data_IF_783072020522
#
_entry.id   IF_783072020522
#
_cell.length_a   1.000
_cell.length_b   1.000
_cell.length_c   1.000
_cell.angle_alpha   90.00
_cell.angle_beta   90.00
_cell.angle_gamma   90.00
#
_symmetry.space_group_name_H-M   'P 1'
#
loop_
_entity.id
_entity.type
_entity.pdbx_description
1 polymer ?
#
# COMPACT_ATOMS: atom_id res chain seq x y z
N UNK A 1 22.44 112.85 -39.77
CA UNK A 1 21.86 111.83 -38.67
C UNK A 1 20.89 110.93 -38.85
N UNK A 2 21.16 109.80 -39.45
CA UNK A 2 20.04 108.98 -40.04
C UNK A 2 20.47 107.67 -39.67
N UNK A 3 21.24 107.35 -38.67
CA UNK A 3 21.26 105.63 -38.34
C UNK A 3 21.10 104.83 -37.39
N UNK A 4 20.16 105.42 -36.15
CA UNK A 4 19.38 104.71 -35.00
C UNK A 4 18.01 104.26 -35.58
N UNK A 5 17.58 104.92 -36.36
CA UNK A 5 16.10 104.89 -36.48
C UNK A 5 15.49 103.31 -37.28
N UNK A 6 15.93 102.61 -38.40
CA UNK A 6 15.65 101.62 -39.33
C UNK A 6 16.12 100.32 -38.87
N UNK A 7 17.15 100.75 -37.70
CA UNK A 7 17.52 99.05 -36.87
C UNK A 7 16.09 98.97 -35.93
N UNK A 8 15.79 99.83 -35.03
CA UNK A 8 14.69 99.94 -33.82
C UNK A 8 13.32 99.48 -34.75
N UNK A 9 13.05 99.83 -36.09
CA UNK A 9 11.82 99.50 -36.63
C UNK A 9 12.12 97.78 -37.11
N UNK A 10 12.77 96.92 -37.28
CA UNK A 10 13.24 95.85 -37.57
C UNK A 10 13.01 94.97 -36.46
N UNK A 11 13.27 95.68 -35.65
CA UNK A 11 13.81 95.03 -34.27
C UNK A 11 12.16 94.72 -33.73
N UNK A 12 11.38 96.02 -33.65
CA UNK A 12 10.30 96.25 -33.41
C UNK A 12 8.78 95.19 -33.87
N UNK A 13 9.10 95.33 -35.46
CA UNK A 13 8.71 94.55 -36.12
C UNK A 13 8.52 93.03 -36.02
N UNK A 14 9.85 92.65 -36.31
CA UNK A 14 10.63 91.03 -35.67
C UNK A 14 10.03 90.57 -34.26
N UNK A 15 9.91 91.66 -32.92
CA UNK A 15 9.76 91.15 -31.91
C UNK A 15 7.80 91.21 -31.85
N UNK A 16 7.06 91.95 -32.98
CA UNK A 16 5.96 92.25 -32.93
C UNK A 16 5.35 90.87 -33.84
N UNK A 17 6.16 90.15 -34.76
CA UNK A 17 6.01 89.04 -35.37
C UNK A 17 5.88 87.80 -34.58
N UNK A 18 6.99 87.63 -33.93
CA UNK A 18 7.60 86.64 -33.03
C UNK A 18 6.36 86.34 -31.67
N UNK A 19 6.09 87.80 -31.57
CA UNK A 19 5.47 87.53 -30.40
C UNK A 19 3.63 87.57 -30.68
N UNK A 20 2.95 87.97 -32.54
CA UNK A 20 1.90 87.27 -32.98
C UNK A 20 1.69 85.77 -33.54
N UNK A 21 3.12 85.54 -33.90
CA UNK A 21 2.85 83.52 -33.89
C UNK A 21 3.53 83.59 -32.83
N UNK A 22 3.68 83.88 -31.73
CA UNK A 22 3.58 83.26 -29.91
C UNK A 22 2.20 82.91 -29.72
N UNK A 23 1.29 84.12 -29.39
CA UNK A 23 -0.25 84.22 -29.25
C UNK A 23 -1.01 83.25 -30.10
N UNK A 24 -0.84 82.91 -31.43
CA UNK A 24 -1.64 82.27 -32.13
C UNK A 24 -1.19 80.78 -31.77
N UNK A 25 -0.34 80.27 -31.67
CA UNK A 25 0.04 79.07 -31.32
C UNK A 25 0.05 78.63 -29.93
N UNK A 26 -0.08 79.45 -28.74
CA UNK A 26 -0.59 79.09 -27.69
C UNK A 26 -1.76 78.43 -27.35
N UNK A 27 -1.32 76.95 -27.72
CA UNK A 27 -2.53 75.91 -27.06
C UNK A 27 -2.45 76.55 -25.66
N UNK A 28 -3.94 77.09 -24.83
CA UNK A 28 -3.90 76.99 -23.59
C UNK A 28 -2.56 75.88 -22.63
N UNK A 29 -2.16 76.20 -21.73
CA UNK A 29 -1.68 74.84 -21.01
C UNK A 29 -2.81 73.94 -20.57
N UNK A 30 -2.75 72.84 -20.43
CA UNK A 30 -3.99 72.08 -19.77
C UNK A 30 -3.99 72.04 -18.29
N UNK A 31 -4.67 72.97 -18.00
CA UNK A 31 -5.28 72.78 -16.77
C UNK A 31 -4.92 71.35 -16.52
N UNK A 32 -4.25 70.68 -15.85
CA UNK A 32 -4.14 69.60 -15.54
C UNK A 32 -4.81 68.95 -15.03
N UNK A 33 -5.23 67.56 -16.15
CA UNK A 33 -6.63 67.09 -16.33
C UNK A 33 -6.37 66.44 -15.02
N UNK A 34 -7.55 66.31 -14.17
CA UNK A 34 -7.75 65.25 -13.13
C UNK A 34 -7.59 64.05 -13.74
N UNK A 35 -6.48 63.36 -12.81
CA UNK A 35 -6.52 62.09 -13.74
C UNK A 35 -7.68 61.53 -14.15
N UNK A 36 -8.62 60.48 -13.19
CA UNK A 36 -10.19 60.57 -13.65
C UNK A 36 -10.61 61.27 -14.67
N UNK A 37 -10.18 61.89 -15.79
CA UNK A 37 -10.65 62.67 -16.81
C UNK A 37 -9.83 63.47 -17.59
N UNK A 38 -8.15 62.64 -17.73
CA UNK A 38 -7.60 63.56 -18.50
C UNK A 38 -7.13 62.30 -20.22
N UNK A 39 -8.32 60.85 -20.12
CA UNK A 39 -8.36 59.90 -21.29
C UNK A 39 -7.37 59.19 -21.14
N UNK A 40 -6.66 58.89 -19.90
CA UNK A 40 -5.95 57.61 -19.85
C UNK A 40 -5.58 56.41 -18.83
N UNK A 41 -5.50 55.37 -19.32
CA UNK A 41 -5.21 54.92 -17.99
C UNK A 41 -4.25 54.83 -17.47
N UNK A 42 -4.11 55.59 -15.80
CA UNK A 42 -2.65 55.88 -15.20
C UNK A 42 -2.22 54.99 -14.29
N UNK A 43 -3.17 53.21 -13.80
CA UNK A 43 -2.65 52.66 -13.05
C UNK A 43 -2.52 51.39 -13.62
N UNK A 44 -3.25 51.20 -14.85
CA UNK A 44 -2.67 49.89 -15.71
C UNK A 44 -4.06 49.19 -15.76
N UNK A 45 -4.79 49.28 -15.05
CA UNK A 45 -6.39 48.13 -14.73
C UNK A 45 -7.10 47.78 -15.79
N UNK A 46 -6.68 48.68 -17.06
CA UNK A 46 -7.41 48.78 -18.15
C UNK A 46 -8.85 49.34 -18.27
N UNK A 47 -8.84 50.26 -17.40
CA UNK A 47 -10.17 51.56 -17.59
C UNK A 47 -9.75 52.08 -17.78
N UNK A 48 -10.63 53.44 -17.86
CA UNK A 48 -10.15 55.17 -18.41
C UNK A 48 -11.08 56.16 -17.49
N UNK A 49 -10.66 56.49 -16.93
CA UNK A 49 -11.70 58.16 -16.43
C UNK A 49 -12.78 57.53 -15.48
N UNK A 50 -13.61 58.82 -15.04
CA UNK A 50 -14.82 58.22 -14.17
C UNK A 50 -15.79 58.56 -15.62
N UNK A 51 -16.98 57.87 -15.39
CA UNK A 51 -16.97 56.82 -14.59
C UNK A 51 -17.32 55.50 -15.02
N UNK A 52 -16.08 54.58 -16.08
CA UNK A 52 -15.95 53.70 -16.34
C UNK A 52 -15.15 52.69 -15.73
N UNK A 53 -14.30 53.66 -15.12
CA UNK A 53 -13.10 53.60 -14.28
C UNK A 53 -13.33 53.24 -12.86
N UNK A 54 -13.10 52.21 -12.36
CA UNK A 54 -13.73 51.27 -10.86
C UNK A 54 -13.20 52.32 -9.14
N UNK A 55 -12.04 52.90 -9.38
CA UNK A 55 -11.70 53.57 -8.40
C UNK A 55 -11.61 55.17 -8.45
N UNK A 56 -11.89 55.66 -10.06
CA UNK A 56 -12.71 57.08 -9.94
C UNK A 56 -13.92 56.95 -9.44
N UNK A 57 -14.19 57.93 -8.38
CA UNK A 57 -15.50 57.83 -7.96
C UNK A 57 -15.88 59.42 -8.37
N UNK A 58 -14.72 60.37 -8.65
CA UNK A 58 -15.38 61.39 -9.55
C UNK A 58 -14.05 62.12 -10.72
N UNK A 59 -15.08 62.82 -11.45
CA UNK A 59 -14.21 63.36 -12.55
C UNK A 59 -12.93 64.55 -12.17
N UNK A 60 -12.74 64.57 -10.60
CA UNK A 60 -12.20 65.85 -9.61
C UNK A 60 -10.86 65.10 -9.01
N UNK A 61 -10.68 63.80 -8.83
CA UNK A 61 -10.09 62.71 -8.04
C UNK A 61 -8.36 62.92 -8.22
N UNK A 62 -7.83 62.32 -7.70
CA UNK A 62 -6.22 62.50 -8.16
C UNK A 62 -5.48 61.14 -7.61
N UNK A 63 -6.18 59.92 -8.06
CA UNK A 63 -5.77 58.85 -8.15
C UNK A 63 -7.05 57.98 -9.20
N UNK A 64 -6.68 57.28 -9.93
CA UNK A 64 -7.38 55.90 -10.52
C UNK A 64 -7.82 54.67 -9.48
N UNK A 65 -6.32 54.17 -9.05
CA UNK A 65 -7.02 53.50 -7.77
C UNK A 65 -7.82 53.87 -6.93
N UNK A 66 -8.60 52.93 -6.02
CA UNK A 66 -9.60 52.41 -5.22
C UNK A 66 -8.93 52.17 -3.70
N UNK A 67 -8.94 53.14 -3.09
CA UNK A 67 -8.31 52.44 -1.51
C UNK A 67 -9.70 51.99 -0.36
N UNK A 68 -10.53 51.03 -1.07
CA UNK A 68 -11.47 50.45 -0.70
C UNK A 68 -11.61 49.06 -0.99
N UNK A 69 -10.93 48.45 -2.17
CA UNK A 69 -10.87 47.36 -2.86
C UNK A 69 -9.79 46.96 -3.28
N UNK A 70 -9.09 45.97 -2.33
CA UNK A 70 -7.85 45.20 -2.34
C UNK A 70 -7.16 45.20 -3.61
N UNK A 71 -8.01 44.72 -4.52
CA UNK A 71 -7.32 44.28 -6.04
C UNK A 71 -7.43 45.58 -6.68
N UNK A 72 -7.62 47.20 -6.27
CA UNK A 72 -6.70 48.32 -6.72
C UNK A 72 -6.39 49.07 -5.50
N UNK A 73 -6.05 49.10 -4.48
CA UNK A 73 -5.61 49.66 -3.68
C UNK A 73 -3.65 50.35 -3.87
N UNK A 74 -3.19 49.98 -4.69
CA UNK A 74 -1.88 50.09 -4.75
C UNK A 74 -0.61 49.29 -3.54
N UNK A 75 -1.36 47.94 -3.08
CA UNK A 75 -1.20 47.81 -2.23
C UNK A 75 -0.71 45.76 -2.00
N UNK A 76 -0.20 45.19 -1.34
CA UNK A 76 -0.11 43.70 -1.08
C UNK A 76 -0.72 43.42 0.01
N UNK A 77 -1.34 43.02 0.00
CA UNK A 77 -2.50 42.95 1.04
C UNK A 77 -2.80 41.31 1.45
N UNK A 78 -2.62 40.54 0.82
CA UNK A 78 -2.20 39.03 1.38
C UNK A 78 -0.64 38.69 1.54
N UNK A 79 0.00 39.53 1.36
CA UNK A 79 1.38 39.45 1.74
C UNK A 79 2.44 38.06 0.41
N UNK A 80 1.85 38.10 -0.89
CA UNK A 80 2.57 37.15 -1.28
C UNK A 80 3.84 38.07 -1.84
N UNK A 81 3.05 39.16 -2.52
CA UNK A 81 4.56 40.13 -3.51
C UNK A 81 4.37 40.40 -4.41
N UNK A 82 2.77 40.06 -5.08
CA UNK A 82 1.78 40.51 -5.65
C UNK A 82 1.01 41.64 -5.59
N UNK A 83 0.16 42.35 -6.50
CA UNK A 83 -0.27 43.32 -6.18
C UNK A 83 -1.60 44.06 -6.80
N UNK A 84 -2.82 44.14 -6.52
CA UNK A 84 -3.80 44.75 -7.86
C UNK A 84 -3.90 43.94 -8.39
N UNK A 85 -4.43 43.86 -9.71
CA UNK A 85 -4.53 43.56 -10.82
C UNK A 85 -3.55 42.53 -11.57
N UNK A 86 -2.21 43.39 -10.73
CA UNK A 86 -0.96 41.93 -11.22
C UNK A 86 -0.77 40.38 -10.53
N UNK A 87 -1.94 40.41 -9.03
CA UNK A 87 -2.44 39.53 -8.29
C UNK A 87 -2.74 38.47 -8.76
N UNK A 88 -2.90 36.93 -8.41
CA UNK A 88 -3.56 36.25 -9.20
C UNK A 88 -4.76 35.65 -8.07
N UNK A 89 -5.06 36.19 -7.08
CA UNK A 89 -6.37 35.85 -6.17
C UNK A 89 -7.51 37.16 -7.14
N UNK A 90 -6.84 38.17 -7.48
CA UNK A 90 -7.82 39.30 -8.23
C UNK A 90 -8.63 38.85 -9.42
N UNK A 91 -9.80 38.18 -9.59
CA UNK A 91 -10.50 38.43 -10.53
C UNK A 91 -10.93 39.46 -11.63
N UNK A 92 -10.61 40.73 -10.72
CA UNK A 92 -11.28 42.00 -11.51
C UNK A 92 -10.34 43.36 -10.75
N UNK A 93 -10.67 44.94 -11.28
CA UNK A 93 -10.17 45.75 -10.12
C UNK A 93 -11.62 46.25 -9.32
N UNK A 94 -12.62 45.21 -9.23
CA UNK A 94 -13.88 45.38 -8.19
C UNK A 94 -13.57 44.34 -7.41
N UNK A 95 -12.68 43.43 -7.26
CA UNK A 95 -12.04 42.31 -6.24
C UNK A 95 -12.13 43.25 -5.34
N UNK A 96 -12.29 42.67 -4.04
CA UNK A 96 -12.08 43.08 -2.46
C UNK A 96 -11.31 41.84 -1.73
N UNK A 97 -10.83 40.93 -2.57
CA UNK A 97 -9.76 40.09 -1.92
C UNK A 97 -8.77 39.62 -2.49
N UNK A 98 -7.27 39.70 -1.83
CA UNK A 98 -6.51 39.41 -2.86
C UNK A 98 -6.00 37.67 -2.74
N UNK A 99 -7.17 36.84 -1.44
CA UNK A 99 -6.46 36.28 -1.01
C UNK A 99 -6.84 34.86 -2.09
N UNK A 100 -5.53 34.16 -1.84
CA UNK A 100 -5.50 33.03 -3.49
C UNK A 100 -6.21 31.33 -3.48
N UNK A 101 -6.82 31.37 -4.50
CA UNK A 101 -7.05 30.41 -5.48
C UNK A 101 -7.89 29.81 -6.05
N UNK A 102 -9.08 30.63 -6.82
CA UNK A 102 -8.57 31.57 -7.53
C UNK A 102 -9.57 32.10 -9.19
N UNK A 103 -11.18 32.13 -8.72
CA UNK A 103 -11.79 32.84 -9.53
C UNK A 103 -13.25 32.00 -9.65
N UNK A 104 -13.74 30.85 -8.67
CA UNK A 104 -15.01 30.46 -8.04
C UNK A 104 -14.83 30.67 -6.79
N UNK A 105 -14.35 31.85 -5.99
CA UNK A 105 -14.06 32.36 -5.09
C UNK A 105 -14.92 32.12 -3.46
N UNK A 106 -14.46 32.19 -2.51
CA UNK A 106 -15.25 31.84 -0.87
C UNK A 106 -13.99 33.20 0.03
N UNK A 107 -14.02 34.45 -0.53
CA UNK A 107 -14.09 35.78 0.70
C UNK A 107 -13.98 35.82 1.84
N UNK A 108 -13.30 35.54 2.59
CA UNK A 108 -12.86 34.65 3.63
C UNK A 108 -11.72 33.88 4.71
N UNK A 109 -11.54 32.45 4.23
CA UNK A 109 -10.48 31.74 3.96
C UNK A 109 -10.43 31.17 2.86
N UNK A 110 -9.18 31.06 1.99
CA UNK A 110 -8.85 30.62 0.85
C UNK A 110 -7.98 29.49 1.36
N UNK A 111 -8.94 27.66 1.68
CA UNK A 111 -8.00 26.78 1.89
C UNK A 111 -9.14 25.86 1.76
N UNK A 112 -8.32 25.14 0.86
CA UNK A 112 -8.89 23.30 0.10
C UNK A 112 -9.86 22.96 1.37
N UNK A 113 -10.05 22.80 2.46
CA UNK A 113 -11.17 22.68 3.52
C UNK A 113 -12.03 23.85 3.51
N UNK A 114 -11.87 24.92 3.45
CA UNK A 114 -12.64 25.58 3.67
C UNK A 114 -13.41 26.38 2.14
N UNK A 115 -12.66 26.45 1.28
CA UNK A 115 -13.36 26.37 -0.07
C UNK A 115 -12.95 25.37 -1.30
N UNK A 116 -13.88 24.43 -0.76
CA UNK A 116 -13.54 23.20 -2.38
C UNK A 116 -14.10 23.39 -3.62
N UNK A 117 -14.55 24.76 -3.76
CA UNK A 117 -15.34 25.38 -4.95
C UNK A 117 -13.99 26.37 -5.81
N UNK A 118 -13.17 26.59 -4.98
CA UNK A 118 -12.50 27.68 -5.59
C UNK A 118 -10.58 26.88 -5.39
N UNK A 119 -10.36 26.73 -4.36
CA UNK A 119 -9.10 26.30 -3.79
C UNK A 119 -8.60 24.67 -4.50
N UNK A 120 -10.39 23.87 -4.32
CA UNK A 120 -10.16 22.70 -5.19
C UNK A 120 -10.32 21.72 -3.74
N UNK A 121 -10.02 20.45 -3.96
CA UNK A 121 -10.07 19.27 -2.80
C UNK A 121 -8.76 19.12 -2.20
N UNK A 122 -8.72 19.28 -1.05
CA UNK A 122 -7.74 19.11 -0.56
C UNK A 122 -7.01 17.72 -0.68
N UNK A 123 -5.57 17.35 -0.54
CA UNK A 123 -4.89 16.28 -0.68
C UNK A 123 -6.14 15.58 0.53
N UNK A 124 -6.10 13.72 -0.08
CA UNK A 124 -7.05 13.86 1.35
C UNK A 124 -6.67 11.69 1.02
N UNK A 125 -6.98 11.01 1.78
CA UNK A 125 -7.44 9.56 1.69
C UNK A 125 -8.37 9.14 2.71
N UNK A 126 -9.15 8.46 2.34
CA UNK A 126 -9.62 7.72 2.90
C UNK A 126 -10.08 6.00 2.74
N UNK A 127 -9.85 5.16 3.57
CA UNK A 127 -9.43 3.65 3.57
C UNK A 127 -10.37 2.58 3.95
N UNK A 128 -10.71 1.94 4.03
CA UNK A 128 -11.76 0.70 3.92
C UNK A 128 -11.50 -0.36 5.23
N UNK A 129 -10.44 -0.10 5.75
CA UNK A 129 -10.35 -1.35 6.23
C UNK A 129 -8.49 -1.34 7.21
N UNK A 130 -7.62 -0.29 6.34
CA UNK A 130 -6.71 0.03 7.04
C UNK A 130 -5.39 -0.75 6.43
N UNK A 131 -4.08 -0.81 6.70
CA UNK A 131 -3.34 -1.57 6.23
C UNK A 131 -3.77 -3.12 7.48
N UNK A 132 -4.54 -3.56 6.47
CA UNK A 132 -5.08 -5.04 7.03
C UNK A 132 -5.25 -6.00 5.76
N UNK A 133 -4.15 -6.70 5.30
CA UNK A 133 -4.69 -7.78 3.90
C UNK A 133 -5.44 -8.81 4.33
N UNK A 134 -6.00 -9.35 5.29
CA UNK A 134 -7.21 -10.05 5.45
C UNK A 134 -8.46 -9.27 4.89
N UNK A 135 -8.66 -8.54 4.97
CA UNK A 135 -9.95 -7.71 4.00
C UNK A 135 -9.51 -7.62 2.96
N UNK A 136 -10.33 -6.65 1.92
CA UNK A 136 -10.60 -6.43 0.87
C UNK A 136 -10.49 -5.07 0.68
N UNK A 137 -9.42 -4.36 0.86
CA UNK A 137 -9.61 -2.72 0.97
C UNK A 137 -9.58 -1.98 -0.84
N UNK A 138 -10.72 -0.70 -0.53
CA UNK A 138 -10.18 0.23 -1.32
C UNK A 138 -9.70 1.61 -0.89
N UNK A 139 -8.69 2.08 -0.65
CA UNK A 139 -7.69 3.89 -0.88
C UNK A 139 -8.48 4.36 -1.92
N UNK A 140 -9.06 5.52 -1.55
CA UNK A 140 -9.27 6.51 -2.20
C UNK A 140 -9.39 7.94 -1.52
N UNK A 141 -9.76 8.81 -2.90
CA UNK A 141 -9.67 10.38 -2.08
C UNK A 141 -9.08 11.06 -2.97
N UNK A 142 -7.92 12.35 -3.12
CA UNK A 142 -7.55 13.08 -3.90
C UNK A 142 -6.19 13.49 -3.37
N UNK A 143 -5.12 13.72 -4.95
CA UNK A 143 -4.10 13.79 -4.73
C UNK A 143 -4.15 14.43 -5.93
N UNK A 144 -3.00 16.18 -5.47
CA UNK A 144 -2.77 17.35 -6.40
C UNK A 144 -3.57 17.48 -7.18
N UNK A 145 -5.40 17.83 -6.58
CA UNK A 145 -6.56 18.26 -6.73
C UNK A 145 -7.18 16.82 -7.49
N UNK A 146 -6.73 15.85 -8.22
CA UNK A 146 -7.43 14.35 -8.77
C UNK A 146 -7.80 13.57 -7.84
N UNK A 147 -9.10 13.17 -8.55
CA UNK A 147 -9.67 11.87 -7.21
C UNK A 147 -8.81 10.84 -8.11
N UNK A 148 -8.37 9.87 -6.83
CA UNK A 148 -7.90 8.51 -7.38
C UNK A 148 -8.91 7.52 -6.30
N UNK A 149 -8.79 6.13 -6.66
CA UNK A 149 -9.65 5.05 -6.17
C UNK A 149 -9.10 3.78 -6.36
N UNK A 150 -7.81 2.81 -5.37
CA UNK A 150 -7.20 1.85 -5.93
C UNK A 150 -7.76 0.80 -4.66
N UNK A 151 -7.85 -0.45 -5.38
CA UNK A 151 -7.92 -1.47 -4.88
C UNK A 151 -7.21 -2.85 -4.66
N UNK A 152 -6.99 -3.22 -3.73
CA UNK A 152 -5.74 -4.13 -2.78
C UNK A 152 -6.41 -5.09 -4.38
N UNK A 153 -4.88 -5.90 -4.40
CA UNK A 153 -4.79 -7.21 -5.57
C UNK A 153 -3.75 -7.62 -4.81
N UNK A 154 -3.86 -8.66 -5.28
CA UNK A 154 -2.94 -10.00 -5.78
C UNK A 154 -2.20 -9.96 -6.47
N UNK A 155 -0.80 -9.32 -6.06
CA UNK A 155 0.49 -10.06 -6.81
C UNK A 155 0.86 -11.14 -7.70
N UNK A 156 0.60 -11.75 -6.51
CA UNK A 156 0.62 -13.43 -6.71
C UNK A 156 -0.04 -14.42 -6.31
N UNK A 157 -0.24 -15.54 -5.97
CA UNK A 157 -1.25 -16.48 -5.49
C UNK A 157 -0.42 -16.47 -3.85
N UNK A 158 0.58 -15.82 -3.29
CA UNK A 158 1.18 -15.64 -1.88
C UNK A 158 1.02 -14.19 -1.03
N UNK A 159 1.05 -13.25 -2.14
CA UNK A 159 1.26 -11.63 -1.94
C UNK A 159 -0.08 -10.76 -2.31
N UNK A 160 -0.72 -10.28 -1.12
CA UNK A 160 -1.53 -9.23 -1.59
C UNK A 160 -0.38 -7.17 -2.27
N UNK A 161 -0.97 -6.53 -2.63
CA UNK A 161 -0.55 -5.51 -3.03
C UNK A 161 -1.21 -4.78 -1.91
N UNK A 162 -1.26 -4.01 -1.11
CA UNK A 162 -2.10 -3.57 0.11
C UNK A 162 -2.16 -2.26 0.25
N UNK A 163 -3.08 -1.27 -0.21
CA UNK A 163 -2.95 0.33 0.01
C UNK A 163 -4.22 0.43 1.29
N UNK A 164 -3.16 2.01 1.92
CA UNK A 164 -3.72 2.38 3.16
C UNK A 164 -3.13 3.60 2.72
N UNK A 165 -4.04 4.41 3.93
CA UNK A 165 -3.62 5.54 4.20
C UNK A 165 -2.76 5.88 5.28
N UNK A 166 -2.16 7.14 5.04
CA UNK A 166 -1.18 7.48 5.92
C UNK A 166 -1.18 8.88 6.57
N UNK A 167 -2.14 9.18 6.91
CA UNK A 167 -2.52 10.81 7.04
C UNK A 167 -3.58 11.21 5.99
N UNK A 168 -2.95 12.31 5.33
CA UNK A 168 -3.99 12.86 4.18
C UNK A 168 -3.21 12.11 2.42
N UNK A 169 -2.40 11.10 2.68
CA UNK A 169 -1.59 10.25 1.61
C UNK A 169 -1.99 8.99 1.57
N UNK A 170 -2.27 8.31 0.11
CA UNK A 170 -2.49 6.86 0.07
C UNK A 170 -0.29 6.63 0.10
N UNK A 171 -0.57 5.53 0.41
CA UNK A 171 1.01 4.32 0.71
C UNK A 171 0.39 3.00 0.43
N UNK A 172 1.52 2.18 -0.63
CA UNK A 172 0.86 0.97 -0.81
C UNK A 172 2.42 -0.06 -0.14
N UNK A 173 2.26 -1.35 -0.24
CA UNK A 173 3.28 -1.85 0.36
C UNK A 173 2.67 -3.86 -0.15
N UNK A 174 3.63 -4.36 -0.71
CA UNK A 174 3.17 -5.62 -0.87
C UNK A 174 3.27 -6.79 0.24
N UNK A 175 2.48 -7.51 1.27
CA UNK A 175 2.39 -7.98 2.17
C UNK A 175 2.11 -9.78 1.75
N UNK A 176 2.65 -10.65 2.94
CA UNK A 176 2.39 -11.95 2.40
C UNK A 176 1.44 -12.77 2.83
N UNK A 177 0.22 -13.25 2.25
CA UNK A 177 -0.54 -13.76 3.05
C UNK A 177 0.02 -14.91 4.16
N UNK A 178 0.92 -15.69 4.35
CA UNK A 178 1.65 -16.82 5.29
C UNK A 178 2.59 -17.80 4.54
N UNK A 179 2.80 -18.10 5.85
CA UNK A 179 3.76 -19.66 4.72
C UNK A 179 2.85 -20.59 5.16
N UNK A 180 2.51 -21.73 3.89
CA UNK A 180 2.15 -23.03 4.37
C UNK A 180 2.57 -23.76 5.38
N UNK A 181 2.32 -24.35 6.13
CA UNK A 181 2.30 -25.92 6.69
C UNK A 181 1.09 -26.84 6.87
N UNK A 182 2.08 -27.88 6.95
CA UNK A 182 1.10 -29.03 7.31
C UNK A 182 2.44 -30.21 8.08
N UNK A 183 1.08 -31.22 8.57
CA UNK A 183 1.71 -32.73 9.31
C UNK A 183 1.30 -33.64 8.44
N UNK A 184 1.56 -34.75 8.46
CA UNK A 184 1.33 -36.21 8.96
C UNK A 184 0.59 -36.17 10.19
N UNK A 185 -1.11 -36.52 10.05
CA UNK A 185 -2.31 -37.25 11.10
C UNK A 185 -2.77 -38.24 11.06
N UNK A 186 -3.29 -38.68 11.86
CA UNK A 186 -4.19 -40.41 12.08
C UNK A 186 -5.85 -39.74 11.28
N UNK A 187 -6.19 -40.09 10.25
CA UNK A 187 -7.40 -39.99 10.11
C UNK A 187 -8.32 -40.85 10.00
N UNK A 188 -9.33 -41.61 10.22
CA UNK A 188 -10.03 -42.98 9.64
C UNK A 188 -9.26 -44.40 10.05
N UNK A 189 -8.20 -44.05 10.61
CA UNK A 189 -6.79 -45.30 10.93
C UNK A 189 -6.07 -45.29 9.79
N UNK A 190 -5.82 -44.59 8.68
CA UNK A 190 -4.96 -44.01 8.03
C UNK A 190 -4.16 -42.95 7.83
N UNK A 191 -2.96 -42.73 7.15
CA UNK A 191 -2.13 -41.46 7.62
C UNK A 191 -2.66 -40.44 6.47
N UNK A 192 -3.35 -39.19 7.03
CA UNK A 192 -3.61 -37.78 5.94
C UNK A 192 -2.23 -36.76 5.97
N UNK A 193 -1.84 -36.27 4.90
CA UNK A 193 -0.99 -34.68 5.75
C UNK A 193 -2.03 -33.87 5.19
N UNK A 194 -1.76 -33.19 7.00
CA UNK A 194 -3.02 -32.21 7.20
C UNK A 194 -2.01 -30.55 6.86
N UNK A 195 -2.67 -29.90 5.78
CA UNK A 195 -2.23 -28.76 5.45
C UNK A 195 -3.24 -27.26 5.45
N UNK A 196 -2.35 -26.59 5.83
CA UNK A 196 -3.19 -25.23 5.61
C UNK A 196 -2.40 -24.30 4.78
N UNK A 197 -3.23 -23.30 4.04
CA UNK A 197 -2.54 -23.03 2.27
C UNK A 197 -3.30 -21.75 2.75
N UNK A 198 -2.12 -20.55 2.64
CA UNK A 198 -1.77 -19.23 2.73
C UNK A 198 -1.85 -18.32 1.43
N UNK A 199 -3.36 -18.17 0.86
CA UNK A 199 -2.84 -17.54 -0.35
C UNK A 199 -3.84 -16.68 -1.00
N UNK A 200 -3.13 -15.75 -1.78
CA UNK A 200 -4.22 -14.62 -2.11
C UNK A 200 -4.87 -14.32 -3.34
N UNK A 201 -6.65 -14.38 -2.90
CA UNK A 201 -7.41 -14.16 -3.88
C UNK A 201 -8.48 -13.31 -3.59
N UNK A 202 -8.93 -12.68 -4.66
CA UNK A 202 -9.88 -11.46 -5.08
C UNK A 202 -9.25 -10.12 -3.86
N UNK A 203 -8.15 -9.71 -4.04
CA UNK A 203 -7.27 -8.39 -3.56
C UNK A 203 -7.26 -8.53 -2.06
N UNK A 204 -7.20 -10.12 -1.16
CA UNK A 204 -6.64 -10.22 -0.02
C UNK A 204 -6.30 -11.63 0.01
N UNK A 205 -5.62 -11.86 1.68
CA UNK A 205 -5.02 -12.93 2.22
C UNK A 205 -6.61 -14.53 2.61
N UNK A 206 -6.28 -15.12 2.22
CA UNK A 206 -7.20 -16.02 2.53
C UNK A 206 -6.32 -17.18 3.08
N UNK A 207 -7.18 -17.90 3.94
CA UNK A 207 -6.50 -19.16 3.94
C UNK A 207 -7.98 -20.57 4.30
N UNK A 208 -7.31 -21.66 3.87
CA UNK A 208 -7.47 -22.96 3.91
C UNK A 208 -7.15 -23.91 4.61
N UNK A 209 -8.29 -24.21 5.74
CA UNK A 209 -7.66 -24.91 7.03
C UNK A 209 -8.17 -26.79 6.65
N UNK A 210 -6.99 -27.46 7.51
CA UNK A 210 -7.74 -28.74 7.48
C UNK A 210 -7.78 -29.44 6.42
N UNK A 211 -6.65 -29.41 5.17
CA UNK A 211 -6.72 -29.67 3.89
C UNK A 211 -6.24 -31.47 3.98
N UNK A 212 -7.22 -32.06 4.50
CA UNK A 212 -6.78 -33.67 3.85
C UNK A 212 -6.46 -34.46 2.61
N UNK A 213 -4.71 -34.69 2.95
CA UNK A 213 -4.40 -35.75 1.58
C UNK A 213 -4.39 -36.92 1.83
N UNK A 214 -4.42 -37.74 1.75
CA UNK A 214 -4.49 -39.51 1.80
C UNK A 214 -2.87 -39.21 1.21
N UNK A 215 -1.83 -39.97 2.12
CA UNK A 215 -0.45 -40.44 2.08
C UNK A 215 -0.56 -42.16 2.00
N UNK A 216 -0.67 -42.47 2.90
CA UNK A 216 -0.95 -44.34 3.18
C UNK A 216 -2.03 -44.58 3.75
N UNK A 217 -2.03 -45.95 3.30
CA UNK A 217 -3.17 -47.18 3.44
C UNK A 217 -2.69 -47.70 4.68
N UNK A 218 -3.54 -47.62 6.01
CA UNK A 218 -2.64 -48.62 7.18
C UNK A 218 -3.65 -49.52 7.35
N UNK A 219 -3.63 -50.28 7.33
CA UNK A 219 -3.80 -51.76 7.84
C UNK A 219 -4.14 -52.50 9.14
N UNK A 220 -3.35 -51.94 10.03
CA UNK A 220 -3.14 -51.98 11.38
C UNK A 220 -3.41 -50.79 11.95
N UNK A 221 -4.37 -49.45 11.54
CA UNK A 221 -4.59 -47.98 11.55
C UNK A 221 -3.31 -47.62 12.16
N UNK A 222 -3.20 -46.58 12.51
CA UNK A 222 -2.00 -45.16 12.47
C UNK A 222 -1.46 -45.19 13.89
N UNK A 223 -0.69 -44.45 14.55
CA UNK A 223 -0.22 -43.68 15.14
C UNK A 223 0.87 -42.38 14.81
N UNK A 224 0.22 -41.23 15.60
CA UNK A 224 1.27 -39.98 15.33
C UNK A 224 1.47 -39.91 14.02
N UNK A 225 0.83 -39.63 13.09
CA UNK A 225 0.82 -39.57 11.65
C UNK A 225 1.48 -40.65 10.54
N UNK A 226 2.12 -41.82 11.38
CA UNK A 226 2.87 -43.34 11.11
C UNK A 226 2.07 -44.49 11.19
N UNK A 227 2.21 -45.45 9.97
CA UNK A 227 1.48 -46.31 9.86
C UNK A 227 1.35 -47.55 11.27
N UNK A 228 0.66 -48.15 11.88
CA UNK A 228 1.24 -49.23 13.02
C UNK A 228 1.75 -50.41 12.36
N UNK A 229 2.75 -50.76 12.38
CA UNK A 229 3.42 -52.18 11.72
C UNK A 229 2.72 -53.27 12.84
N UNK A 230 3.11 -54.23 11.87
CA UNK A 230 2.89 -56.23 12.32
C UNK A 230 3.70 -55.65 13.99
N UNK A 231 3.25 -55.98 14.95
CA UNK A 231 3.78 -55.83 16.21
C UNK A 231 4.79 -57.46 16.47
N UNK A 232 5.96 -56.98 17.04
CA UNK A 232 7.12 -58.33 16.99
C UNK A 232 6.33 -59.38 17.96
N UNK A 233 6.34 -60.31 17.44
CA UNK A 233 5.53 -61.54 18.19
C UNK A 233 6.09 -62.99 17.92
N UNK A 234 5.96 -63.66 19.22
CA UNK A 234 6.76 -64.72 19.28
C UNK A 234 5.96 -66.22 20.28
N UNK A 235 5.22 -66.94 19.62
CA UNK A 235 4.43 -68.18 19.71
C UNK A 235 5.50 -69.67 19.55
N UNK A 236 5.52 -69.92 20.48
CA UNK A 236 6.27 -71.35 20.93
C UNK A 236 5.05 -72.24 21.34
N UNK A 237 5.10 -73.86 20.44
CA UNK A 237 4.50 -74.53 20.55
C UNK A 237 4.57 -75.71 21.91
N UNK A 238 5.91 -75.21 22.60
CA UNK A 238 6.09 -76.45 23.86
C UNK A 238 6.97 -75.76 25.25
N UNK A 239 7.65 -74.66 24.62
CA UNK A 239 7.95 -73.77 25.40
C UNK A 239 9.88 -73.97 25.58
N UNK A 240 9.87 -74.90 26.78
CA UNK A 240 11.12 -75.29 26.74
C UNK A 240 11.54 -76.45 27.47
N UNK A 241 11.32 -77.36 26.32
CA UNK A 241 11.08 -78.91 26.74
C UNK A 241 11.05 -79.87 25.33
N UNK A 242 12.99 -79.65 25.73
CA UNK A 242 13.27 -81.05 25.15
C UNK A 242 13.41 -82.46 24.86
N UNK A 243 11.84 -82.27 25.38
CA UNK A 243 11.16 -83.72 24.96
C UNK A 243 10.06 -83.98 24.45
N UNK A 244 9.92 -82.48 23.73
CA UNK A 244 8.88 -82.79 23.01
C UNK A 244 9.28 -81.98 21.45
N UNK A 245 9.01 -81.97 20.17
CA UNK A 245 9.30 -81.41 18.73
C UNK A 245 8.96 -80.58 18.96
N UNK A 246 9.62 -79.27 19.01
CA UNK A 246 8.74 -78.38 18.74
C UNK A 246 9.02 -77.05 17.31
N UNK A 247 8.25 -75.76 17.56
CA UNK A 247 8.95 -74.80 16.86
C UNK A 247 8.72 -73.44 17.56
N UNK A 248 9.24 -72.24 16.96
CA UNK A 248 9.30 -71.13 17.11
C UNK A 248 8.55 -70.36 15.64
N UNK A 249 7.68 -69.43 15.62
CA UNK A 249 6.75 -68.79 14.86
C UNK A 249 6.61 -67.47 15.33
N UNK A 250 6.17 -66.46 14.41
CA UNK A 250 5.69 -65.04 14.53
C UNK A 250 6.22 -64.12 13.45
N UNK A 251 6.02 -62.81 13.95
CA UNK A 251 6.69 -61.69 13.54
C UNK A 251 7.66 -61.14 13.89
N UNK A 252 8.44 -60.65 13.00
CA UNK A 252 10.10 -60.03 13.35
C UNK A 252 10.33 -58.86 12.41
N UNK A 253 10.47 -57.62 12.85
CA UNK A 253 9.95 -56.38 12.14
C UNK A 253 9.38 -56.81 10.51
N UNK A 254 8.21 -56.82 10.85
CA UNK A 254 7.46 -57.40 10.12
C UNK A 254 7.08 -58.73 9.05
N UNK A 255 8.39 -59.09 8.95
CA UNK A 255 9.29 -60.86 8.32
C UNK A 255 8.10 -61.62 9.47
N UNK A 256 7.34 -63.07 8.67
CA UNK A 256 7.18 -63.82 9.11
C UNK A 256 7.99 -64.73 9.24
N UNK A 257 8.14 -65.50 10.23
CA UNK A 257 9.08 -66.34 10.24
C UNK A 257 8.82 -67.49 10.73
N UNK A 258 9.42 -68.90 11.30
CA UNK A 258 9.13 -70.17 11.60
C UNK A 258 10.58 -70.87 12.11
N UNK A 259 11.15 -71.42 13.17
CA UNK A 259 12.15 -72.01 13.20
C UNK A 259 12.13 -73.22 14.04
N UNK A 260 12.64 -74.30 13.84
CA UNK A 260 11.72 -75.59 13.97
C UNK A 260 13.30 -75.98 15.01
N UNK A 261 13.28 -76.48 15.56
CA UNK A 261 14.01 -77.62 16.83
C UNK A 261 14.80 -78.16 15.72
N UNK A 262 15.86 -78.75 16.20
CA UNK A 262 16.72 -79.44 15.00
C UNK A 262 17.62 -80.03 16.20
N UNK A 263 18.24 -81.39 15.56
CA UNK A 263 19.38 -82.67 16.61
C UNK A 263 20.39 -82.02 15.55
N UNK A 264 21.57 -81.74 16.59
CA UNK A 264 22.95 -81.49 16.42
C UNK A 264 23.81 -82.40 17.16
N UNK A 265 23.68 -84.08 16.29
CA UNK A 265 24.16 -85.07 17.38
C UNK A 265 23.36 -85.97 18.15
N UNK A 266 23.43 -85.72 19.68
CA UNK A 266 22.88 -86.52 20.55
C UNK A 266 22.72 -84.68 21.16
N UNK A 267 23.00 -84.02 20.86
CA UNK A 267 22.11 -82.17 21.07
C UNK A 267 20.99 -81.84 20.96
N UNK A 268 20.21 -81.70 21.20
CA UNK A 268 18.89 -80.52 20.70
C UNK A 268 19.86 -79.57 20.48
N UNK A 269 18.99 -78.57 19.56
CA UNK A 269 19.23 -77.26 19.20
C UNK A 269 17.69 -76.29 19.51
N UNK A 270 17.63 -76.25 20.74
CA UNK A 270 16.12 -75.86 21.15
C UNK A 270 15.94 -74.19 20.63
N UNK A 271 14.88 -73.67 19.73
CA UNK A 271 14.19 -72.42 19.63
C UNK A 271 13.20 -72.71 20.85
N UNK A 272 13.17 -70.95 21.27
CA UNK A 272 12.58 -70.55 22.62
C UNK A 272 12.03 -69.14 22.35
N UNK A 273 10.78 -68.69 23.13
CA UNK A 273 10.78 -67.70 22.58
C UNK A 273 11.40 -66.65 23.61
N UNK A 274 11.82 -65.26 23.86
CA UNK A 274 12.44 -64.33 25.01
C UNK A 274 11.91 -62.99 24.74
N UNK A 275 11.44 -62.56 25.02
CA UNK A 275 10.55 -61.18 25.32
C UNK A 275 10.07 -60.87 23.44
N UNK A 276 9.39 -61.69 23.04
CA UNK A 276 8.79 -61.49 22.08
C UNK A 276 9.61 -61.62 20.40
N UNK A 277 10.97 -61.88 20.77
CA UNK A 277 11.65 -62.25 19.82
C UNK A 277 11.95 -64.05 19.42
N UNK A 278 12.21 -64.90 18.46
CA UNK A 278 12.90 -65.83 18.61
C UNK A 278 14.45 -66.01 19.42
N UNK A 279 15.08 -67.37 20.36
CA UNK A 279 16.15 -67.35 20.86
C UNK A 279 16.24 -68.65 20.77
N UNK A 280 17.42 -68.98 19.84
CA UNK A 280 18.31 -70.33 19.98
C UNK A 280 19.11 -70.27 21.13
N UNK A 281 18.72 -71.67 22.09
CA UNK A 281 19.04 -71.60 23.53
C UNK A 281 20.63 -72.40 23.04
N UNK A 282 21.21 -72.72 24.20
CA UNK A 282 22.58 -73.67 23.74
C UNK A 282 22.44 -74.51 24.05
N UNK A 283 22.83 -75.61 23.26
CA UNK A 283 22.72 -77.16 22.82
C UNK A 283 22.77 -77.59 24.33
N UNK A 284 21.27 -78.44 24.03
CA UNK A 284 21.12 -79.41 25.45
C UNK A 284 21.41 -80.82 25.39
N UNK A 285 21.94 -81.69 25.85
CA UNK A 285 22.45 -83.47 25.85
C UNK A 285 21.66 -83.98 25.99
N UNK A 286 21.37 -85.19 25.25
CA UNK A 286 20.05 -85.87 25.62
C UNK A 286 20.52 -86.75 26.26
N UNK A 287 22.22 -87.21 26.70
CA UNK A 287 23.05 -88.66 26.72
C UNK A 287 22.48 -89.11 28.25
N UNK A 288 22.13 -87.95 29.11
CA UNK A 288 21.88 -88.37 30.41
C UNK A 288 20.73 -89.24 30.56
N UNK A 289 19.42 -89.42 30.20
CA UNK A 289 18.10 -90.03 30.82
C UNK A 289 17.71 -90.52 29.53
N UNK A 290 18.17 -89.94 28.39
CA UNK A 290 17.69 -90.27 27.29
C UNK A 290 18.65 -90.73 26.20
N UNK A 291 17.93 -91.83 24.64
CA UNK A 291 19.25 -92.50 24.01
C UNK A 291 20.12 -91.53 23.40
N UNK A 292 18.87 -90.70 22.91
CA UNK A 292 19.27 -90.03 21.20
C UNK A 292 18.40 -88.59 20.97
N UNK A 293 18.95 -87.47 20.26
CA UNK A 293 17.94 -86.95 19.61
C UNK A 293 17.15 -87.51 18.50
N UNK A 294 15.92 -86.97 18.44
CA UNK A 294 14.97 -87.44 16.81
C UNK A 294 14.18 -86.49 16.69
N UNK A 295 14.50 -86.03 15.45
CA UNK A 295 13.64 -84.64 15.24
C UNK A 295 13.58 -83.38 16.00
N UNK A 296 14.39 -83.24 16.16
CA UNK A 296 13.98 -81.82 17.44
C UNK A 296 14.00 -82.63 19.43
N UNK A 297 13.72 -83.26 19.11
CA UNK A 297 13.34 -83.57 20.65
C UNK A 297 14.27 -85.49 21.10
N UNK A 298 14.49 -85.01 22.80
CA UNK A 298 15.51 -86.08 23.31
C UNK A 298 14.54 -87.41 23.48
N UNK A 299 15.16 -89.08 23.30
CA UNK A 299 13.99 -89.76 22.95
C UNK A 299 14.92 -91.11 23.72
#
# INVERSE_FOLDING_TARGET
MEKSGKTAVIVSVLIALILVTAFVFAKPEPRAAKICSDGLDNDGDGYIDYPDDPGCYSKNDNSELNTAIECDDGSDNDGDSAIDMADAGCASPTDNDESNCGDSVCEGVEACDACVADCGYCDSCSDTDGNNPRAFGTTSGYFDKIFYSDDDYCVDSSNVMEYWCSGNYEQNTQQSCGTDYGSNVCYFGDVYYNSTDYYCSSGKCNADYDILTLVEECYYGCTNGECNHIPDSCYDTDGWSILTMGNVSGYNNEQWYVYEDSCNGTYVNEWTCYFNEPYLQSPLDCSGNYTTCVDGACV
#
